data_IF_640457487208
#
_entry.id   IF_640457487208
#
_cell.length_a   1.000
_cell.length_b   1.000
_cell.length_c   1.000
_cell.angle_alpha   90.00
_cell.angle_beta   90.00
_cell.angle_gamma   90.00
#
_symmetry.space_group_name_H-M   'P 1'
#
loop_
_entity.id
_entity.type
_entity.pdbx_description
1 polymer ?
#
# COMPACT_ATOMS: atom_id res chain seq x y z
N UNK A 1 -7.40 -5.86 -17.75
CA UNK A 1 -8.49 -5.81 -18.08
C UNK A 1 -8.93 -4.59 -16.42
N UNK A 2 -8.44 -5.51 -15.28
CA UNK A 2 -8.74 -4.60 -13.91
C UNK A 2 -8.10 -3.58 -13.74
N UNK A 3 -6.67 -3.03 -13.76
CA UNK A 3 -6.57 -1.46 -14.01
C UNK A 3 -7.52 -0.84 -14.57
N UNK A 4 -7.77 -1.29 -15.49
CA UNK A 4 -9.13 -0.17 -16.32
C UNK A 4 -10.06 0.11 -16.18
N UNK A 5 -10.53 -0.93 -15.10
CA UNK A 5 -12.10 -0.89 -14.27
C UNK A 5 -11.79 -0.05 -13.41
N UNK A 6 -10.54 0.02 -12.47
CA UNK A 6 -10.13 0.67 -11.54
C UNK A 6 -10.07 2.46 -11.51
N UNK A 7 -9.31 2.63 -12.69
CA UNK A 7 -9.37 3.58 -13.10
C UNK A 7 -10.80 4.69 -13.86
N UNK A 8 -11.95 3.42 -14.26
CA UNK A 8 -12.99 3.63 -14.68
C UNK A 8 -13.88 4.45 -13.39
N UNK A 9 -13.86 3.05 -12.07
CA UNK A 9 -14.27 3.25 -10.95
C UNK A 9 -13.70 4.72 -9.69
N UNK A 10 -12.72 5.20 -9.92
CA UNK A 10 -11.99 6.50 -9.55
C UNK A 10 -10.56 6.34 -9.46
N UNK A 11 -10.23 7.07 -10.05
CA UNK A 11 -8.85 7.75 -10.93
C UNK A 11 -7.69 7.49 -10.01
N UNK A 12 -8.02 8.47 -8.46
CA UNK A 12 -7.11 8.05 -7.85
C UNK A 12 -6.43 6.52 -7.20
N UNK A 13 -7.12 5.66 -7.23
CA UNK A 13 -7.08 4.08 -6.95
C UNK A 13 -5.66 3.72 -7.77
N UNK A 14 -5.87 4.15 -9.11
CA UNK A 14 -4.57 3.70 -9.66
C UNK A 14 -3.30 4.19 -9.40
N UNK A 15 -3.36 5.23 -8.58
CA UNK A 15 -2.00 6.40 -8.02
C UNK A 15 -1.68 5.79 -6.80
N UNK A 16 -2.22 4.83 -5.73
CA UNK A 16 -2.35 4.44 -4.84
C UNK A 16 -0.83 3.37 -4.84
N UNK A 17 -0.15 3.30 -3.60
CA UNK A 17 1.10 1.58 -3.60
C UNK A 17 -0.06 0.98 -3.44
N UNK A 18 0.60 -0.62 -3.91
CA UNK A 18 -0.15 -1.47 -4.27
C UNK A 18 1.27 -2.47 -4.05
N UNK A 19 0.53 -3.94 -4.20
CA UNK A 19 1.29 -5.23 -4.26
C UNK A 19 0.28 -6.24 -4.94
N UNK A 20 0.99 -6.89 -5.60
CA UNK A 20 0.31 -8.26 -6.45
C UNK A 20 0.68 -9.15 -5.32
N UNK A 21 -0.54 -10.13 -4.97
CA UNK A 21 -0.14 -11.12 -4.20
C UNK A 21 -1.01 -12.20 -5.23
N UNK A 22 -0.15 -13.42 -5.76
CA UNK A 22 -0.44 -14.49 -6.63
C UNK A 22 -0.85 -15.11 -5.33
N UNK A 23 -2.18 -15.57 -5.43
CA UNK A 23 -2.67 -17.31 -4.43
C UNK A 23 -3.01 -18.21 -4.93
N UNK A 24 -2.79 -19.03 -4.44
CA UNK A 24 -3.22 -20.61 -4.67
C UNK A 24 -1.80 -21.37 -5.15
N UNK A 25 -0.68 -21.17 -4.35
CA UNK A 25 0.57 -21.71 -4.94
C UNK A 25 0.37 -22.96 -3.94
N UNK A 26 -0.24 -23.45 -3.34
CA UNK A 26 -0.51 -24.71 -3.61
C UNK A 26 -0.96 -25.68 -4.32
N UNK A 27 -1.80 -25.17 -5.04
CA UNK A 27 -1.83 -25.74 -6.28
C UNK A 27 -0.88 -26.59 -7.19
N UNK A 28 -0.89 -27.72 -7.74
CA UNK A 28 0.65 -28.08 -8.73
C UNK A 28 0.40 -27.63 -9.51
N UNK A 29 -0.71 -27.09 -11.09
CA UNK A 29 -0.38 -26.41 -11.98
C UNK A 29 -0.07 -24.61 -11.68
N UNK A 30 -0.06 -24.33 -10.16
CA UNK A 30 0.32 -23.03 -10.02
C UNK A 30 2.11 -23.36 -9.76
N UNK A 31 2.36 -24.44 -9.06
CA UNK A 31 3.63 -24.64 -8.72
C UNK A 31 4.58 -24.71 -9.77
N UNK A 32 4.30 -25.64 -11.06
CA UNK A 32 4.93 -25.62 -12.13
C UNK A 32 5.23 -24.61 -12.95
N UNK A 33 4.44 -23.53 -12.79
CA UNK A 33 4.67 -22.14 -13.58
C UNK A 33 4.58 -21.04 -13.05
N UNK A 34 5.36 -21.54 -11.47
CA UNK A 34 5.69 -20.11 -10.52
C UNK A 34 6.80 -19.18 -11.05
N UNK A 35 7.79 -20.04 -12.03
CA UNK A 35 8.77 -18.99 -12.63
C UNK A 35 8.62 -18.49 -13.63
N UNK A 36 7.23 -18.64 -14.50
CA UNK A 36 6.84 -18.17 -15.85
C UNK A 36 5.69 -16.49 -14.94
N UNK A 37 5.09 -16.87 -14.43
CA UNK A 37 4.24 -16.17 -13.77
C UNK A 37 5.41 -15.49 -12.90
N UNK A 38 6.54 -15.10 -12.20
CA UNK A 38 7.30 -14.76 -11.59
C UNK A 38 7.79 -13.49 -12.71
N UNK A 39 8.34 -14.00 -13.62
CA UNK A 39 8.93 -13.01 -15.00
C UNK A 39 8.37 -12.78 -15.36
N UNK A 40 6.71 -12.74 -15.87
CA UNK A 40 5.63 -11.85 -16.46
C UNK A 40 5.31 -10.72 -15.94
N UNK A 41 5.22 -10.87 -14.63
CA UNK A 41 5.49 -10.04 -13.23
C UNK A 41 6.23 -9.32 -13.05
N UNK A 42 7.40 -9.39 -13.17
CA UNK A 42 8.51 -9.01 -12.85
C UNK A 42 9.41 -7.12 -13.13
N UNK A 43 8.28 -7.30 -14.71
CA UNK A 43 8.32 -5.83 -15.21
C UNK A 43 7.32 -5.14 -14.31
N UNK A 44 6.59 -5.10 -13.44
CA UNK A 44 5.46 -4.34 -13.02
C UNK A 44 6.51 -3.85 -11.75
N UNK A 45 6.40 -2.47 -11.65
CA UNK A 45 7.44 -1.55 -10.64
C UNK A 45 6.63 -2.29 -8.93
N UNK A 46 6.09 -3.57 -8.65
CA UNK A 46 5.35 -3.49 -7.63
C UNK A 46 5.37 -4.76 -7.28
N UNK A 47 5.50 -5.23 -5.72
CA UNK A 47 6.22 -6.03 -4.93
C UNK A 47 5.80 -7.21 -4.93
N UNK A 48 6.13 -8.60 -5.68
CA UNK A 48 5.33 -9.63 -6.46
C UNK A 48 5.01 -10.74 -5.31
N UNK A 49 4.01 -11.21 -4.17
CA UNK A 49 3.94 -12.01 -3.40
C UNK A 49 3.34 -12.96 -3.72
N UNK A 50 4.02 -14.61 -3.51
CA UNK A 50 3.22 -15.67 -3.74
C UNK A 50 2.49 -16.22 -2.15
N UNK A 51 0.99 -16.56 -2.47
CA UNK A 51 0.97 -16.77 -1.05
C UNK A 51 -0.47 -18.09 -1.24
N UNK A 52 -0.37 -18.67 -0.25
CA UNK A 52 -1.88 -19.88 -0.45
C UNK A 52 -2.76 -19.49 1.03
N UNK A 53 -3.66 -18.54 0.80
CA UNK A 53 -4.66 -18.37 1.59
C UNK A 53 -5.39 -19.83 2.35
N UNK A 54 -5.34 -20.97 1.66
CA UNK A 54 -5.48 -21.69 2.39
C UNK A 54 -4.68 -22.66 3.46
N UNK A 55 -3.83 -22.84 2.71
CA UNK A 55 -2.58 -23.38 4.04
C UNK A 55 -1.79 -22.00 4.70
N UNK A 56 -1.97 -20.74 4.70
CA UNK A 56 -1.61 -19.99 5.45
C UNK A 56 -0.28 -19.61 4.58
N UNK A 57 0.55 -20.40 3.88
CA UNK A 57 1.48 -20.09 3.46
C UNK A 57 1.75 -18.46 2.85
N UNK A 58 3.22 -18.15 2.95
CA UNK A 58 3.77 -16.60 2.47
C UNK A 58 2.28 -15.18 3.03
N UNK A 59 0.93 -15.78 3.78
CA UNK A 59 0.34 -14.76 4.51
C UNK A 59 0.87 -13.87 5.24
N UNK A 60 2.03 -14.06 6.02
CA UNK A 60 2.34 -13.55 7.34
C UNK A 60 3.77 -12.73 6.45
N UNK A 61 4.54 -12.68 5.50
CA UNK A 61 5.17 -11.91 4.59
C UNK A 61 4.33 -10.52 3.73
N UNK A 62 3.58 -11.13 3.28
CA UNK A 62 2.23 -10.69 2.70
C UNK A 62 2.01 -9.32 3.75
N UNK A 63 1.51 -9.92 4.62
CA UNK A 63 1.17 -9.10 6.08
C UNK A 63 2.25 -7.54 6.36
N UNK A 64 3.26 -8.34 6.00
CA UNK A 64 4.73 -7.48 6.69
C UNK A 64 5.24 -6.12 5.48
N UNK A 65 5.11 -6.80 4.65
CA UNK A 65 5.06 -6.39 3.64
C UNK A 65 4.23 -4.99 3.17
N UNK A 66 2.82 -5.49 3.73
CA UNK A 66 1.89 -4.17 3.51
C UNK A 66 1.62 -3.21 4.72
N UNK A 67 2.28 -4.11 6.09
CA UNK A 67 2.10 -2.84 6.78
C UNK A 67 3.41 -1.97 6.46
N UNK A 68 4.57 -2.72 6.16
CA UNK A 68 5.65 -1.71 6.08
C UNK A 68 5.28 -0.33 4.56
N UNK A 69 4.40 -0.85 3.67
CA UNK A 69 3.95 -0.10 2.32
C UNK A 69 3.06 0.90 3.49
N UNK A 70 2.23 0.31 3.94
CA UNK A 70 1.58 1.65 4.24
C UNK A 70 2.25 2.85 5.37
N UNK A 71 3.04 2.17 6.09
CA UNK A 71 4.03 3.00 6.74
C UNK A 71 4.35 4.01 6.30
N UNK A 72 5.75 3.55 5.24
CA UNK A 72 5.74 4.20 4.22
C UNK A 72 5.11 5.42 3.41
N UNK A 73 3.70 5.06 3.12
CA UNK A 73 3.12 6.22 2.61
C UNK A 73 2.58 6.78 3.69
N UNK A 74 1.98 7.11 4.94
CA UNK A 74 2.10 7.71 6.44
C UNK A 74 3.32 8.58 6.06
N UNK A 75 3.62 8.16 6.44
CA UNK A 75 5.44 9.34 6.49
C UNK A 75 5.69 10.29 5.40
N UNK A 76 5.49 9.59 3.95
CA UNK A 76 5.21 10.66 3.07
C UNK A 76 4.37 11.39 2.87
N UNK A 77 3.19 11.09 3.49
CA UNK A 77 2.10 12.61 3.59
C UNK A 77 2.49 13.35 4.66
N UNK A 78 2.98 12.80 5.84
CA UNK A 78 3.05 13.65 7.27
C UNK A 78 4.02 14.51 6.89
N UNK A 79 5.15 14.17 6.10
CA UNK A 79 6.48 14.67 5.83
C UNK A 79 6.26 16.37 4.70
N UNK A 80 4.74 16.46 3.81
CA UNK A 80 4.31 17.38 2.98
C UNK A 80 3.37 17.90 3.93
N UNK A 81 2.60 17.43 4.95
CA UNK A 81 1.42 18.44 5.62
C UNK A 81 2.56 19.84 5.98
N UNK A 82 2.09 21.23 5.87
CA UNK A 82 2.66 22.65 6.57
C UNK A 82 2.75 22.15 7.83
N UNK A 83 3.61 22.79 8.45
CA UNK A 83 3.62 23.05 10.28
C UNK A 83 2.41 23.56 10.31
N UNK A 84 1.90 22.63 11.20
CA UNK A 84 0.76 23.46 12.20
C UNK A 84 1.30 25.06 13.31
N UNK A 85 0.87 25.73 12.06
CA UNK A 85 1.31 27.11 12.68
C UNK A 85 0.58 27.19 13.73
N UNK A 86 1.31 27.38 15.11
CA UNK A 86 0.84 27.31 16.36
C UNK A 86 0.21 28.76 16.51
N UNK A 87 -1.31 28.94 16.69
CA UNK A 87 -1.67 30.61 16.43
C UNK A 87 -1.61 30.32 18.37
N UNK A 88 -0.91 31.19 18.47
CA UNK A 88 -1.07 31.99 19.69
C UNK A 88 -1.89 33.14 20.03
N UNK A 89 -3.13 32.36 21.19
CA UNK A 89 -3.92 33.47 21.59
C UNK A 89 -3.84 34.39 22.85
N UNK A 90 -2.96 35.48 22.59
CA UNK A 90 -2.79 36.70 23.59
C UNK A 90 -4.19 37.08 24.38
N UNK A 91 -4.16 36.47 25.94
CA UNK A 91 -4.98 37.18 26.68
C UNK A 91 -5.48 38.89 26.31
N UNK A 92 -6.42 39.47 26.68
CA UNK A 92 -6.75 40.76 26.06
C UNK A 92 -6.43 41.73 27.59
N UNK A 93 -5.56 42.47 27.46
CA UNK A 93 -5.08 43.42 28.76
C UNK A 93 -5.90 43.99 29.36
N UNK A 94 -6.14 43.79 30.82
CA UNK A 94 -6.98 44.41 31.36
C UNK A 94 -6.77 46.36 31.36
N UNK A 95 -7.68 46.89 30.94
CA UNK A 95 -7.01 47.87 31.23
C UNK A 95 -7.55 48.61 33.06
N UNK A 96 -6.29 49.27 33.46
CA UNK A 96 -6.94 49.14 35.21
C UNK A 96 -8.12 50.52 35.27
N UNK A 97 -8.78 50.63 35.99
CA UNK A 97 -9.77 51.82 36.50
C UNK A 97 -8.70 52.52 37.37
#
# INVERSE_FOLDING_TARGET
>A
KLNKELALYKTDLCQKAGVIAVNKVDLPEVQSRLLDIRECLDHLAMPVLFVSAISGQGVIEFTNTVIEMVEQVNQAEKAISPPEVAVFHPKPKRVKQ
#
